data_IF_571917150630
#
_entry.id   IF_571917150630
#
_cell.length_a   1.000
_cell.length_b   1.000
_cell.length_c   1.000
_cell.angle_alpha   90.00
_cell.angle_beta   90.00
_cell.angle_gamma   90.00
#
_symmetry.space_group_name_H-M   'P 1'
#
loop_
_entity.id
_entity.type
_entity.pdbx_description
1 polymer ?
#
# COMPACT_ATOMS: atom_id res chain seq x y z
N UNK A 1 49.88 13.57 10.18
CA UNK A 1 48.46 13.91 11.17
C UNK A 1 47.44 13.55 10.49
N UNK A 2 46.49 12.13 10.67
CA UNK A 2 45.85 12.26 9.71
C UNK A 2 43.95 12.31 10.27
N UNK A 3 43.41 13.78 9.75
CA UNK A 3 42.49 13.71 10.61
C UNK A 3 41.12 12.43 10.32
N UNK A 4 40.50 11.82 11.33
CA UNK A 4 39.14 10.69 11.41
C UNK A 4 38.32 11.51 10.36
N UNK A 5 38.42 10.86 8.96
CA UNK A 5 36.44 11.62 8.68
C UNK A 5 35.76 11.12 9.27
N UNK A 6 34.51 11.82 9.40
CA UNK A 6 33.46 11.38 9.91
C UNK A 6 33.05 10.28 9.20
N UNK A 7 32.83 9.38 10.19
CA UNK A 7 32.75 8.04 9.43
C UNK A 7 30.59 8.06 9.53
N UNK A 8 30.58 7.97 8.11
CA UNK A 8 29.03 7.92 7.69
C UNK A 8 29.06 6.47 7.59
N UNK A 9 27.50 5.96 9.11
CA UNK A 9 27.31 4.62 9.26
C UNK A 9 26.28 4.60 8.19
N UNK A 10 25.95 3.66 7.65
CA UNK A 10 25.11 3.49 6.63
C UNK A 10 24.04 2.18 7.59
N UNK A 11 22.95 1.78 7.53
CA UNK A 11 22.24 1.18 8.17
C UNK A 11 20.82 0.53 7.08
N UNK A 12 21.10 -0.77 7.15
CA UNK A 12 20.10 -1.73 6.36
C UNK A 12 18.77 -1.90 7.47
N UNK A 13 17.75 -1.74 6.93
CA UNK A 13 16.60 -2.25 7.64
C UNK A 13 15.76 -3.21 7.54
N UNK A 14 15.77 -4.38 8.38
CA UNK A 14 15.01 -5.21 7.66
C UNK A 14 13.64 -5.21 8.08
N UNK A 15 12.81 -6.45 7.86
CA UNK A 15 11.63 -6.52 8.12
C UNK A 15 10.16 -5.66 7.57
N UNK A 16 9.34 -5.45 8.21
CA UNK A 16 8.09 -4.82 7.87
C UNK A 16 9.12 -3.08 7.75
N UNK A 17 10.05 -2.61 8.59
CA UNK A 17 10.56 -1.06 8.57
C UNK A 17 11.43 -1.17 7.33
N UNK A 18 11.41 -1.39 6.58
CA UNK A 18 11.47 -1.65 5.25
C UNK A 18 10.72 -1.02 4.02
N UNK A 19 9.40 -1.52 4.44
CA UNK A 19 8.05 -1.61 3.64
C UNK A 19 7.38 -0.20 3.46
N UNK A 20 7.84 0.90 4.73
CA UNK A 20 7.48 1.87 5.00
C UNK A 20 7.68 2.97 4.26
N UNK A 21 6.66 4.00 3.44
CA UNK A 21 7.23 5.12 2.41
C UNK A 21 7.19 6.30 3.18
N UNK A 22 7.73 7.11 2.58
CA UNK A 22 8.22 8.29 2.83
C UNK A 22 7.04 9.31 2.25
N UNK A 23 6.61 10.02 3.98
CA UNK A 23 6.09 11.46 3.43
C UNK A 23 6.86 12.31 4.30
N UNK A 24 7.43 13.79 3.93
CA UNK A 24 7.09 15.13 5.01
C UNK A 24 5.83 15.76 5.28
N UNK A 25 4.65 15.40 4.90
CA UNK A 25 3.42 16.20 5.55
C UNK A 25 2.93 15.68 6.14
N UNK A 26 2.62 13.82 5.89
CA UNK A 26 1.45 12.92 6.08
C UNK A 26 1.88 12.17 6.76
N UNK A 27 3.38 11.82 7.52
CA UNK A 27 3.93 11.02 8.44
C UNK A 27 3.29 10.53 10.04
N UNK A 28 3.04 9.55 9.68
CA UNK A 28 2.13 8.85 11.14
C UNK A 28 2.59 8.15 11.91
N UNK A 29 4.24 7.39 11.58
CA UNK A 29 5.16 6.97 11.78
C UNK A 29 6.72 7.62 12.55
N UNK A 30 6.76 7.94 13.47
CA UNK A 30 7.91 7.98 14.08
C UNK A 30 8.99 6.70 14.50
N UNK A 31 10.58 7.18 14.31
CA UNK A 31 11.08 5.94 14.70
C UNK A 31 12.48 6.39 15.05
N UNK A 32 13.10 5.06 16.30
CA UNK A 32 13.85 5.46 17.01
C UNK A 32 15.19 4.25 17.08
N UNK A 33 16.41 4.30 16.79
CA UNK A 33 17.69 3.66 16.78
C UNK A 33 18.07 3.12 18.42
N UNK A 34 18.03 1.89 18.65
CA UNK A 34 18.54 1.24 19.82
C UNK A 34 19.27 0.54 19.51
N UNK A 35 20.66 1.52 19.33
CA UNK A 35 22.00 0.79 19.18
C UNK A 35 22.44 -0.91 19.98
N UNK A 36 22.34 -0.29 20.97
CA UNK A 36 22.43 -1.70 22.30
C UNK A 36 22.19 -2.91 21.81
N UNK A 37 20.74 -2.49 21.65
CA UNK A 37 20.08 -4.34 20.66
C UNK A 37 19.78 -4.11 19.36
N UNK A 38 20.30 -3.32 18.56
CA UNK A 38 20.55 -3.71 16.94
C UNK A 38 19.18 -3.51 16.50
N UNK A 39 18.19 -2.82 16.99
CA UNK A 39 16.82 -2.76 16.63
C UNK A 39 16.28 -1.04 16.37
N UNK A 40 15.26 -1.35 15.84
CA UNK A 40 14.57 0.25 15.14
C UNK A 40 13.29 -0.08 15.51
N UNK A 41 12.67 0.88 16.27
CA UNK A 41 11.62 1.48 17.43
C UNK A 41 10.53 2.13 16.83
N UNK A 42 9.51 1.35 16.10
CA UNK A 42 8.29 2.56 15.34
C UNK A 42 7.10 2.83 16.38
N UNK A 43 6.94 4.24 16.48
CA UNK A 43 6.05 4.67 16.98
C UNK A 43 4.60 5.72 16.31
N UNK A 44 3.52 5.09 16.72
CA UNK A 44 2.48 6.00 16.02
C UNK A 44 2.82 7.74 16.60
N UNK A 45 2.74 8.12 15.94
CA UNK A 45 2.42 10.10 15.97
C UNK A 45 1.42 10.48 16.23
N UNK A 46 0.63 10.15 16.02
CA UNK A 46 -1.13 10.39 16.23
C UNK A 46 -1.88 8.61 16.08
N UNK A 47 -3.52 9.43 16.17
CA UNK A 47 -3.88 7.59 16.00
C UNK A 47 -4.37 7.81 14.45
N UNK A 48 -3.74 6.55 13.96
CA UNK A 48 -3.88 6.04 13.08
C UNK A 48 -5.16 5.44 12.61
N UNK A 49 -6.06 5.25 11.53
CA UNK A 49 -7.37 4.61 11.51
C UNK A 49 -7.14 3.19 10.36
N UNK A 50 -8.45 2.36 10.43
CA UNK A 50 -8.21 1.37 10.05
C UNK A 50 -8.26 1.74 8.28
N UNK A 51 -6.81 1.12 7.33
CA UNK A 51 -6.77 1.30 6.02
C UNK A 51 -5.70 2.17 5.79
N UNK A 52 -5.52 3.39 6.44
CA UNK A 52 -4.35 4.05 6.28
C UNK A 52 -3.51 3.90 6.32
N UNK A 53 -2.45 4.59 5.10
CA UNK A 53 -1.15 4.02 5.11
C UNK A 53 -0.27 4.56 5.79
N UNK A 54 0.73 3.40 6.64
CA UNK A 54 1.85 3.99 7.60
C UNK A 54 2.95 4.57 6.60
N UNK A 55 3.21 5.71 7.15
CA UNK A 55 4.50 6.63 6.16
C UNK A 55 5.43 7.00 7.64
N UNK A 56 7.01 7.16 7.33
CA UNK A 56 8.05 7.91 7.84
C UNK A 56 8.59 8.83 7.01
N UNK A 57 9.26 9.74 8.20
CA UNK A 57 10.45 10.12 7.40
C UNK A 57 11.14 9.86 7.32
N UNK A 58 11.93 9.54 6.06
CA UNK A 58 13.33 9.50 5.71
C UNK A 58 14.74 10.31 5.59
N UNK A 59 14.11 11.56 5.92
CA UNK A 59 15.03 12.90 6.17
C UNK A 59 15.15 13.41 5.05
N UNK A 60 16.33 14.63 5.35
CA UNK A 60 15.96 16.28 3.77
C UNK A 60 17.27 15.92 3.06
N UNK A 61 17.73 14.03 2.71
CA UNK A 61 18.39 14.10 1.73
C UNK A 61 18.33 12.50 1.11
N UNK A 62 16.87 12.59 0.33
CA UNK A 62 16.30 11.59 -0.71
C UNK A 62 17.22 11.76 -2.34
N UNK A 63 17.56 10.14 -2.46
CA UNK A 63 18.05 10.55 -4.14
C UNK A 63 16.78 10.78 -4.82
N UNK A 64 15.53 10.67 -4.58
CA UNK A 64 14.47 10.67 -5.37
C UNK A 64 13.33 11.86 -5.09
N UNK A 65 12.40 12.18 -5.81
CA UNK A 65 11.83 13.62 -5.78
C UNK A 65 10.80 13.04 -4.46
N UNK A 66 10.85 14.33 -3.58
CA UNK A 66 10.37 13.90 -2.34
C UNK A 66 8.48 14.21 -2.78
N UNK A 67 7.68 13.10 -2.71
CA UNK A 67 6.34 12.95 -3.01
C UNK A 67 5.21 13.84 -2.56
N UNK A 68 5.89 14.34 -1.68
CA UNK A 68 4.74 15.43 -1.06
C UNK A 68 5.35 17.25 -1.30
N UNK A 69 6.22 17.19 -2.91
CA UNK A 69 6.89 18.64 -2.90
C UNK A 69 5.99 18.96 -4.15
N UNK A 70 4.93 20.12 -3.87
CA UNK A 70 3.71 20.64 -4.68
C UNK A 70 2.23 20.52 -3.99
N UNK A 71 2.44 19.36 -3.51
CA UNK A 71 1.19 18.85 -3.05
C UNK A 71 1.17 20.05 -1.49
N UNK A 72 0.05 20.68 -1.67
CA UNK A 72 -0.91 20.92 -0.39
C UNK A 72 -1.71 20.23 0.01
N UNK A 73 -2.42 20.00 1.42
CA UNK A 73 -3.38 18.82 2.11
C UNK A 73 -4.48 18.70 1.03
N UNK A 74 -4.24 18.15 -0.08
CA UNK A 74 -5.26 16.98 -0.80
C UNK A 74 -6.08 16.12 0.44
N UNK A 75 -7.82 16.31 -0.20
CA UNK A 75 -8.38 15.30 0.41
C UNK A 75 -7.99 13.92 -0.34
N UNK A 76 -7.80 12.74 0.40
CA UNK A 76 -7.76 11.48 -0.33
C UNK A 76 -8.82 11.00 -0.93
N UNK A 77 -9.13 11.01 -2.39
CA UNK A 77 -9.97 10.72 -3.61
C UNK A 77 -9.36 9.14 -3.48
N UNK A 78 -10.75 8.62 -3.94
CA UNK A 78 -10.83 7.13 -4.10
C UNK A 78 -10.02 6.62 -5.30
N UNK A 79 -8.86 7.12 -5.72
CA UNK A 79 -7.85 6.48 -6.41
C UNK A 79 -8.58 5.42 -7.79
N UNK A 80 -9.39 5.80 -8.45
CA UNK A 80 -10.20 5.29 -9.33
C UNK A 80 -9.98 5.47 -10.61
N UNK A 81 -9.99 7.26 -10.43
CA UNK A 81 -9.69 7.91 -11.65
C UNK A 81 -8.16 7.97 -12.26
N UNK A 82 -7.24 7.08 -11.32
CA UNK A 82 -5.68 7.18 -12.48
C UNK A 82 -5.86 5.57 -12.66
N UNK A 83 -6.67 4.82 -12.82
CA UNK A 83 -7.05 3.44 -13.17
C UNK A 83 -7.74 3.81 -14.80
N UNK A 84 -8.22 4.51 -14.74
CA UNK A 84 -9.13 4.65 -16.36
C UNK A 84 -8.30 4.15 -17.78
N UNK A 85 -7.23 3.63 -17.40
CA UNK A 85 -6.45 3.55 -18.89
C UNK A 85 -6.05 1.77 -18.95
N UNK A 86 -6.37 1.19 -18.35
CA UNK A 86 -6.10 -0.14 -17.89
C UNK A 86 -7.39 -0.86 -19.21
N UNK A 87 -7.58 -0.94 -20.24
CA UNK A 87 -8.04 -1.78 -20.85
C UNK A 87 -7.53 -3.36 -20.33
N UNK A 88 -8.45 -4.65 -20.14
CA UNK A 88 -7.93 -5.50 -19.94
C UNK A 88 -9.08 -6.08 -20.67
N UNK A 89 -8.44 -6.39 -22.01
CA UNK A 89 -9.70 -7.30 -23.22
C UNK A 89 -10.05 -8.37 -22.47
N UNK A 90 -10.89 -8.24 -21.74
CA UNK A 90 -11.79 -10.23 -20.91
C UNK A 90 -11.91 -10.61 -22.42
N UNK A 91 -11.52 -11.41 -23.33
CA UNK A 91 -12.02 -12.48 -24.30
C UNK A 91 -13.22 -13.59 -22.90
N UNK A 92 -13.96 -13.39 -23.37
CA UNK A 92 -15.05 -14.29 -23.03
C UNK A 92 -15.08 -14.88 -23.71
N UNK A 93 -14.68 -16.29 -23.49
CA UNK A 93 -14.96 -17.53 -23.78
C UNK A 93 -15.91 -18.10 -23.40
N UNK A 94 -17.28 -17.72 -24.07
CA UNK A 94 -18.83 -18.43 -23.96
C UNK A 94 -18.30 -19.85 -24.07
N UNK A 95 -18.72 -20.90 -23.34
CA UNK A 95 -18.73 -22.23 -23.80
C UNK A 95 -19.99 -22.16 -23.11
N UNK A 96 -20.64 -22.24 -24.50
CA UNK A 96 -22.09 -22.46 -24.41
C UNK A 96 -22.85 -23.95 -23.69
N UNK A 97 -23.45 -23.66 -23.05
CA UNK A 97 -24.29 -25.50 -22.82
C UNK A 97 -26.06 -24.97 -22.98
N UNK A 98 -26.51 -25.07 -24.22
CA UNK A 98 -28.03 -25.32 -24.66
C UNK A 98 -28.07 -27.03 -24.25
N UNK A 99 -29.04 -26.63 -23.06
CA UNK A 99 -29.75 -27.75 -22.68
C UNK A 99 -31.56 -26.98 -22.73
N UNK A 100 -31.68 -27.57 -23.82
CA UNK A 100 -33.43 -27.93 -23.96
C UNK A 100 -33.40 -29.34 -23.25
N UNK A 101 -34.31 -29.31 -22.42
CA UNK A 101 -35.70 -30.47 -22.93
C UNK A 101 -36.61 -30.22 -21.95
N UNK A 102 -37.85 -29.86 -22.26
CA UNK A 102 -39.46 -29.74 -20.98
C UNK A 102 -39.66 -31.00 -21.41
N UNK A 103 -40.47 -31.85 -20.13
CA UNK A 103 -41.26 -32.26 -20.09
C UNK A 103 -42.54 -31.62 -18.93
N UNK A 104 -43.58 -31.38 -19.45
CA UNK A 104 -44.95 -31.11 -19.01
C UNK A 104 -45.43 -32.54 -18.54
N UNK A 105 -45.41 -32.97 -17.17
CA UNK A 105 -46.47 -34.33 -17.12
C UNK A 105 -47.76 -33.81 -15.84
N UNK A 106 -48.65 -33.83 -16.50
CA UNK A 106 -50.05 -32.85 -16.11
C UNK A 106 -51.36 -34.19 -15.40
N UNK A 107 -50.73 -34.98 -14.74
CA UNK A 107 -51.98 -36.29 -14.27
C UNK A 107 -52.08 -36.29 -12.72
N UNK A 108 -53.58 -35.60 -12.63
CA UNK A 108 -54.40 -36.05 -11.22
C UNK A 108 -54.72 -37.15 -10.69
N UNK A 109 -55.37 -36.64 -9.35
CA UNK A 109 -56.41 -37.92 -8.65
C UNK A 109 -55.94 -38.72 -8.03
N UNK A 110 -56.37 -39.10 -7.06
CA UNK A 110 -57.08 -38.44 -5.80
C UNK A 110 -57.06 -39.48 -4.49
N UNK A 111 -57.92 -38.93 -3.14
CA UNK A 111 -57.41 -39.04 -2.13
C UNK A 111 -57.71 -40.49 -1.70
#
# INVERSE_FOLDING_TARGET
MWKRRSCFIIHIILGLGSMFNHSSLHQNIGWERDIKNGVVIYKTLRDVEEGEELCISYGDRLWFEDADVGKEEEEEGDGMDVLGGICVDVEEDVDGEEDVDGEEDVDGEED
#
